data_IF_453413540020
#
_entry.id   IF_453413540020
#
_cell.length_a   1.000
_cell.length_b   1.000
_cell.length_c   1.000
_cell.angle_alpha   90.00
_cell.angle_beta   90.00
_cell.angle_gamma   90.00
#
_symmetry.space_group_name_H-M   'P 1'
#
loop_
_entity.id
_entity.type
_entity.pdbx_description
1 polymer ?
#
# COMPACT_ATOMS: atom_id res chain seq x y z
N UNK A 1 5.96 -11.35 -13.47
CA UNK A 1 5.44 -11.34 -12.17
C UNK A 1 7.15 -10.35 -11.28
N UNK A 2 6.75 -9.29 -10.19
CA UNK A 2 7.60 -8.46 -9.77
C UNK A 2 7.79 -8.90 -8.33
N UNK A 3 9.03 -8.80 -7.77
CA UNK A 3 9.39 -8.47 -6.42
C UNK A 3 9.33 -7.32 -5.76
N UNK A 4 8.62 -7.55 -4.57
CA UNK A 4 8.82 -6.37 -4.02
C UNK A 4 8.92 -6.76 -2.02
N UNK A 5 9.18 -5.78 -1.39
CA UNK A 5 9.20 -5.91 0.12
C UNK A 5 8.13 -4.53 0.52
N UNK A 6 7.77 -5.21 1.46
CA UNK A 6 6.65 -4.11 2.52
C UNK A 6 7.21 -3.62 3.28
N UNK A 7 6.78 -2.52 3.61
CA UNK A 7 7.83 -1.65 4.55
C UNK A 7 8.22 -2.25 6.03
N UNK A 8 7.69 -3.03 6.08
CA UNK A 8 7.82 -4.09 7.27
C UNK A 8 8.46 -5.19 6.88
N UNK A 9 9.24 -5.38 5.58
CA UNK A 9 10.21 -6.36 5.84
C UNK A 9 9.72 -7.67 4.94
N UNK A 10 7.98 -7.90 4.59
CA UNK A 10 8.01 -8.80 4.16
C UNK A 10 7.72 -8.99 2.74
N UNK A 11 8.08 -10.07 2.15
CA UNK A 11 8.30 -10.22 0.96
C UNK A 11 7.14 -10.23 0.25
N UNK A 12 6.51 -10.00 -0.80
CA UNK A 12 5.21 -10.15 -2.08
C UNK A 12 5.68 -10.04 -3.50
N UNK A 13 5.03 -11.05 -4.17
CA UNK A 13 5.17 -11.27 -5.47
C UNK A 13 3.77 -9.80 -5.87
N UNK A 14 3.86 -9.43 -7.26
CA UNK A 14 2.52 -8.74 -8.01
C UNK A 14 3.01 -8.71 -9.10
N UNK A 15 1.50 -8.44 -10.12
CA UNK A 15 1.72 -8.60 -11.77
C UNK A 15 0.55 -7.18 -11.58
N UNK A 16 0.62 -7.00 -12.90
CA UNK A 16 -0.23 -5.59 -13.13
C UNK A 16 0.35 -4.12 -13.69
N UNK A 17 -0.50 -3.31 -13.70
CA UNK A 17 -0.14 -1.63 -14.02
C UNK A 17 -0.97 -1.12 -13.14
N UNK A 18 -0.34 0.17 -12.47
CA UNK A 18 -0.95 1.08 -11.83
C UNK A 18 -1.95 1.65 -12.34
N UNK A 19 -2.13 1.81 -13.86
CA UNK A 19 -3.67 2.08 -14.46
C UNK A 19 -4.66 1.17 -14.74
N UNK A 20 -4.37 -0.38 -13.88
CA UNK A 20 -5.39 -0.97 -14.04
C UNK A 20 -5.41 -2.03 -12.89
N UNK A 21 -5.45 -3.21 -12.85
CA UNK A 21 -5.64 -4.08 -11.84
C UNK A 21 -4.44 -4.38 -11.14
N UNK A 22 -3.77 -4.36 -9.69
CA UNK A 22 -2.86 -4.91 -9.41
C UNK A 22 -3.51 -6.17 -8.69
N UNK A 23 -2.30 -7.76 -9.40
CA UNK A 23 -2.94 -8.86 -8.47
C UNK A 23 -1.26 -9.00 -7.32
N UNK A 24 -1.82 -8.95 -6.47
CA UNK A 24 -1.05 -9.03 -5.14
C UNK A 24 -1.00 -10.68 -4.78
N UNK A 25 0.66 -11.01 -4.56
CA UNK A 25 0.71 -12.78 -4.29
C UNK A 25 1.18 -12.06 -2.34
N UNK A 26 0.97 -11.97 -1.61
CA UNK A 26 1.32 -11.68 -0.24
C UNK A 26 2.23 -13.35 -0.12
N UNK A 27 3.42 -13.08 0.98
CA UNK A 27 3.92 -14.18 1.98
C UNK A 27 3.15 -14.98 2.66
N UNK A 28 3.31 -16.66 2.62
CA UNK A 28 2.61 -16.87 3.60
C UNK A 28 3.29 -16.57 4.97
N UNK A 29 2.48 -17.52 6.10
CA UNK A 29 2.16 -17.36 7.30
C UNK A 29 3.35 -17.40 8.22
N UNK A 30 4.62 -17.89 6.73
CA UNK A 30 6.14 -18.58 7.15
C UNK A 30 6.99 -17.46 6.87
N UNK A 31 6.62 -16.55 5.86
CA UNK A 31 7.37 -15.53 5.23
C UNK A 31 7.67 -15.83 3.42
N UNK A 32 7.19 -17.13 3.34
CA UNK A 32 7.94 -18.14 2.19
C UNK A 32 6.92 -17.60 1.00
N UNK A 33 7.31 -17.54 -0.22
CA UNK A 33 6.50 -16.54 -1.45
C UNK A 33 5.51 -18.38 -1.80
N UNK A 34 4.15 -18.01 -2.23
CA UNK A 34 3.17 -18.50 -2.67
C UNK A 34 2.60 -18.06 -3.56
N UNK A 35 1.48 -18.66 -4.30
CA UNK A 35 0.63 -18.78 -5.58
C UNK A 35 -1.04 -19.01 -5.24
N UNK A 36 -0.85 -19.40 -3.74
CA UNK A 36 -2.12 -19.68 -3.54
C UNK A 36 -3.64 -19.05 -3.54
N UNK A 37 -3.26 -17.64 -2.71
CA UNK A 37 -4.29 -16.42 -2.23
C UNK A 37 -3.48 -15.87 -2.74
N UNK A 38 -4.07 -14.65 -3.07
CA UNK A 38 -3.63 -13.43 -4.16
C UNK A 38 -4.90 -12.23 -3.93
N UNK A 39 -4.10 -11.31 -3.74
CA UNK A 39 -5.47 -10.04 -3.45
C UNK A 39 -5.50 -8.77 -4.35
N UNK A 40 -6.53 -8.62 -4.89
CA UNK A 40 -6.45 -7.95 -6.09
C UNK A 40 -6.98 -6.18 -5.16
N UNK A 41 -6.01 -5.11 -6.51
CA UNK A 41 -6.22 -3.77 -5.82
C UNK A 41 -6.62 -3.36 -6.88
N UNK A 42 -8.10 -2.77 -6.89
CA UNK A 42 -8.93 -1.80 -7.60
C UNK A 42 -8.04 -0.84 -8.28
N UNK A 43 -8.12 -0.25 -9.77
CA UNK A 43 -7.85 0.99 -9.95
C UNK A 43 -8.47 2.12 -9.36
N UNK A 44 -9.66 2.51 -8.94
CA UNK A 44 -10.61 2.75 -7.61
C UNK A 44 -9.70 2.93 -6.33
N UNK A 45 -9.23 1.64 -6.17
CA UNK A 45 -8.03 2.26 -4.53
C UNK A 45 -7.10 2.59 -4.74
N UNK A 46 -6.16 2.51 -5.98
CA UNK A 46 -4.92 2.83 -6.22
C UNK A 46 -5.01 4.09 -6.83
N UNK A 47 -5.88 4.65 -7.32
CA UNK A 47 -6.37 6.15 -7.92
C UNK A 47 -6.78 6.83 -6.65
N UNK A 48 -7.28 6.54 -5.39
CA UNK A 48 -8.05 6.89 -4.36
C UNK A 48 -6.35 6.99 -3.52
N UNK A 49 -5.51 6.03 -2.98
CA UNK A 49 -4.67 6.67 -2.47
C UNK A 49 -3.60 7.37 -2.96
N UNK A 50 -3.54 7.52 -4.30
CA UNK A 50 -2.73 8.60 -5.27
C UNK A 50 -3.76 9.99 -5.42
N UNK A 51 -4.81 10.14 -5.04
CA UNK A 51 -5.39 11.29 -4.60
C UNK A 51 -5.40 11.86 -3.57
N UNK A 52 -4.91 11.31 -2.12
CA UNK A 52 -5.03 11.51 -1.24
C UNK A 52 -3.57 11.95 -0.73
N UNK A 53 -2.70 10.79 -1.24
CA UNK A 53 -1.27 11.10 -1.00
C UNK A 53 -0.78 12.71 -1.55
N UNK A 54 -1.35 13.01 -2.73
CA UNK A 54 -1.06 14.02 -3.48
C UNK A 54 -1.81 15.21 -2.83
N UNK A 55 -3.05 15.36 -2.20
CA UNK A 55 -3.65 16.26 -1.36
C UNK A 55 -3.19 16.26 -0.29
N UNK A 56 -2.48 15.89 0.52
CA UNK A 56 -2.65 15.49 2.14
C UNK A 56 -0.81 16.11 1.64
N UNK A 57 0.09 15.99 0.91
CA UNK A 57 1.79 15.90 0.44
C UNK A 57 2.24 15.10 1.49
N UNK A 58 1.88 14.83 2.94
CA UNK A 58 2.13 14.40 3.63
C UNK A 58 0.68 13.60 4.51
N UNK A 59 1.23 12.09 4.74
CA UNK A 59 0.28 11.66 5.22
C UNK A 59 0.73 10.02 6.13
N UNK A 60 0.16 9.92 7.38
CA UNK A 60 0.19 8.56 7.81
C UNK A 60 -0.21 7.18 6.85
N UNK A 61 0.42 6.31 6.40
CA UNK A 61 0.02 4.59 5.89
C UNK A 61 -0.66 4.30 6.87
N UNK A 62 -0.61 3.93 7.82
CA UNK A 62 -2.05 3.48 9.11
C UNK A 62 -2.80 2.09 8.11
N UNK A 63 -1.62 1.00 7.77
CA UNK A 63 -1.64 -0.33 7.60
C UNK A 63 -2.95 -1.20 7.81
N UNK A 64 -3.02 -0.74 9.39
CA UNK A 64 -3.60 -1.90 10.35
C UNK A 64 -5.00 -2.10 9.77
N UNK A 65 -5.47 -2.99 9.85
CA UNK A 65 -6.58 -3.68 9.17
C UNK A 65 -8.27 -2.95 10.80
N UNK A 66 -7.67 -3.00 11.76
CA UNK A 66 -8.51 -3.39 12.74
C UNK A 66 -8.78 -1.90 13.68
N UNK A 67 -8.09 -1.26 13.33
CA UNK A 67 -7.57 0.69 14.44
C UNK A 67 -6.52 1.54 13.56
N UNK A 68 -6.65 1.78 12.21
CA UNK A 68 -6.27 2.49 11.52
C UNK A 68 -6.09 4.02 12.11
N UNK A 69 -5.00 4.42 12.44
CA UNK A 69 -4.88 5.91 13.15
C UNK A 69 -5.81 7.00 12.21
N UNK A 70 -6.92 8.07 13.16
CA UNK A 70 -7.80 8.57 12.66
C UNK A 70 -6.75 9.82 11.24
N UNK A 71 -7.53 9.72 10.09
CA UNK A 71 -6.72 10.63 9.30
C UNK A 71 -5.76 10.43 8.16
N UNK A 72 -5.37 8.72 8.49
CA UNK A 72 -4.18 7.98 7.86
C UNK A 72 -4.93 7.47 6.45
N UNK A 73 -4.23 6.94 5.34
CA UNK A 73 -4.80 6.34 4.35
C UNK A 73 -5.80 5.75 4.60
N UNK A 74 -4.79 4.34 5.36
CA UNK A 74 -5.92 3.00 6.26
C UNK A 74 -7.51 3.86 6.44
N UNK A 75 -7.39 4.47 7.28
CA UNK A 75 -8.95 5.27 7.72
C UNK A 75 -9.41 6.08 6.40
N UNK A 76 -9.00 6.24 5.81
CA UNK A 76 -9.74 6.75 4.22
C UNK A 76 -9.87 5.53 3.60
N UNK A 77 -9.55 4.35 3.12
CA UNK A 77 -9.57 3.12 3.07
C UNK A 77 -10.60 2.77 3.47
N UNK A 78 -11.06 2.41 4.88
CA UNK A 78 -12.20 2.17 5.72
C UNK A 78 -13.21 2.41 5.81
N UNK A 79 -13.40 3.92 5.75
CA UNK A 79 -14.34 4.65 5.25
C UNK A 79 -14.81 4.52 3.94
N UNK A 80 -14.50 3.83 2.99
CA UNK A 80 -14.32 3.42 1.30
C UNK A 80 -14.82 2.02 1.23
N UNK A 81 -15.18 1.31 2.49
CA UNK A 81 -15.09 -0.10 2.65
C UNK A 81 -14.15 -0.95 1.89
N UNK A 82 -12.82 -0.29 2.08
CA UNK A 82 -11.60 -1.30 1.46
C UNK A 82 -10.93 -1.05 2.54
N UNK A 83 -10.07 -2.52 2.24
CA UNK A 83 -9.10 -3.12 3.42
C UNK A 83 -7.74 -2.38 3.77
N UNK A 84 -7.45 -1.59 5.05
CA UNK A 84 -6.22 -0.67 4.91
C UNK A 84 -5.02 -1.86 4.70
N UNK A 85 -5.06 -2.88 4.99
CA UNK A 85 -3.89 -3.88 4.76
C UNK A 85 -3.66 -3.45 3.29
N UNK A 86 -4.29 -3.50 2.00
CA UNK A 86 -4.15 -3.46 1.07
C UNK A 86 -2.79 -2.68 0.55
N UNK A 87 -2.40 -1.18 1.52
CA UNK A 87 -1.42 -0.35 1.56
C UNK A 87 0.04 -0.97 1.87
N UNK A 88 -0.26 -1.94 2.67
CA UNK A 88 1.35 -2.78 2.83
C UNK A 88 1.83 -3.03 1.57
N UNK A 89 0.85 -3.23 0.26
CA UNK A 89 1.86 -4.07 -0.87
C UNK A 89 1.50 -2.23 -2.04
N UNK A 90 0.45 -2.00 -2.10
CA UNK A 90 0.59 -0.87 -2.75
C UNK A 90 1.53 0.52 -2.48
N UNK A 91 1.43 0.68 -0.95
CA UNK A 91 2.86 1.99 -1.10
C UNK A 91 4.14 1.50 -1.50
N UNK A 92 4.88 0.66 -1.38
CA UNK A 92 6.25 0.13 -2.00
C UNK A 92 6.16 0.07 -3.27
N UNK A 93 4.78 -0.09 -4.09
CA UNK A 93 4.84 -0.54 -5.60
C UNK A 93 4.90 1.19 -6.05
N UNK A 94 4.25 1.96 -5.64
CA UNK A 94 4.26 3.40 -5.02
C UNK A 94 5.31 4.11 -5.38
N UNK A 95 6.03 3.45 -4.28
CA UNK A 95 7.59 4.19 -4.19
C UNK A 95 8.33 3.53 -4.93
N UNK A 96 8.63 2.28 -5.89
CA UNK A 96 9.12 1.98 -6.88
C UNK A 96 8.55 2.37 -7.75
N UNK A 97 7.66 2.96 -8.05
CA UNK A 97 7.25 4.16 -9.51
C UNK A 97 7.51 5.30 -9.17
N UNK A 98 8.23 5.80 -7.92
CA UNK A 98 8.72 7.14 -7.81
C UNK A 98 7.70 7.85 -7.45
N UNK A 99 6.18 7.79 -7.38
CA UNK A 99 5.47 8.33 -6.95
C UNK A 99 5.21 9.17 -6.09
N UNK A 100 6.13 8.36 -4.49
CA UNK A 100 6.13 9.18 -3.13
C UNK A 100 6.96 8.02 -2.74
N UNK A 101 7.81 8.81 -1.64
CA UNK A 101 8.29 8.25 -0.55
C UNK A 101 8.29 7.82 0.83
N UNK A 102 9.00 7.31 1.86
CA UNK A 102 8.58 7.29 3.18
C UNK A 102 9.50 7.85 3.96
N UNK A 103 8.43 8.14 5.21
CA UNK A 103 9.56 8.42 6.06
C UNK A 103 9.14 7.40 7.44
N UNK A 104 10.06 7.49 8.33
CA UNK A 104 9.58 6.54 9.59
C UNK A 104 9.85 7.26 10.78
N UNK A 105 8.68 7.40 11.79
CA UNK A 105 8.41 8.34 12.68
C UNK A 105 7.76 7.19 13.66
N UNK A 106 8.91 6.63 14.91
CA UNK A 106 9.20 5.54 15.51
C UNK A 106 8.92 4.16 14.73
N UNK A 107 7.11 3.55 15.15
CA UNK A 107 6.38 2.57 14.46
C UNK A 107 5.63 2.68 13.28
N UNK A 108 5.52 4.24 13.19
CA UNK A 108 4.52 4.83 12.27
C UNK A 108 5.45 4.61 11.01
N UNK A 109 4.81 5.00 9.36
CA UNK A 109 5.40 5.16 8.34
C UNK A 109 4.16 6.95 8.02
N UNK A 110 4.90 6.99 7.53
CA UNK A 110 4.63 8.83 6.94
C UNK A 110 4.72 8.71 5.24
N UNK A 111 4.15 8.68 4.80
CA UNK A 111 4.20 8.85 3.03
C UNK A 111 4.34 10.28 2.50
N UNK A 112 5.24 10.54 1.92
CA UNK A 112 5.52 12.14 1.72
C UNK A 112 5.04 11.89 -0.09
N UNK A 113 4.13 12.73 -0.61
CA UNK A 113 4.34 13.04 -2.42
C UNK A 113 5.45 13.48 -3.34
N UNK A 114 6.30 12.43 -3.86
CA UNK A 114 6.95 13.69 -4.82
C UNK A 114 6.38 14.29 -5.50
N UNK A 115 7.32 15.59 -5.77
CA UNK A 115 7.14 16.72 -6.40
C UNK A 115 7.79 15.79 -8.11
N UNK A 116 6.89 15.27 -8.48
CA UNK A 116 7.57 14.93 -10.35
C UNK A 116 7.34 16.03 -10.97
#
# INVERSE_FOLDING_TARGET
MKALTTLSGKNFHYKGDLREELIVYPSDGEGMAQDEFALAITPFTTNLVKSVIRERREILMGASRDNPPKNSLGSILKNRNQTPQQLSYLIPILIESGFCEYAKDGKAFKIIYNEG
#
